data_IF_752539647944
#
_entry.id   IF_752539647944
#
_cell.length_a   1.000
_cell.length_b   1.000
_cell.length_c   1.000
_cell.angle_alpha   90.00
_cell.angle_beta   90.00
_cell.angle_gamma   90.00
#
_symmetry.space_group_name_H-M   'P 1'
#
loop_
_entity.id
_entity.type
_entity.pdbx_description
1 polymer ?
#
# COMPACT_ATOMS: atom_id res chain seq x y z
N UNK A 1 -12.28 -0.61 -9.67
CA UNK A 1 -12.15 -1.60 -8.56
C UNK A 1 -12.54 -0.89 -6.98
N UNK A 2 -12.22 -1.37 -5.60
CA UNK A 2 -12.43 -1.28 -4.61
C UNK A 2 -10.56 -1.38 -3.71
N UNK A 3 -10.33 -0.47 -2.99
CA UNK A 3 -8.91 -0.86 -2.48
C UNK A 3 -8.98 -0.03 -1.12
N UNK A 4 -8.42 -0.29 -0.21
CA UNK A 4 -7.95 0.10 0.97
C UNK A 4 -6.79 0.98 1.23
N UNK A 5 -6.87 1.93 1.96
CA UNK A 5 -5.45 2.09 2.72
C UNK A 5 -5.26 2.51 4.25
N UNK A 6 -4.85 2.18 4.47
CA UNK A 6 -4.29 1.87 6.10
C UNK A 6 -2.80 3.24 6.56
N UNK A 7 -3.23 4.44 6.86
CA UNK A 7 -2.21 5.40 6.76
C UNK A 7 -2.32 6.45 8.28
N UNK A 8 -1.31 7.11 8.25
CA UNK A 8 -1.48 8.33 9.51
C UNK A 8 -2.20 9.40 9.08
N UNK A 9 -3.69 9.53 9.38
CA UNK A 9 -4.66 10.70 9.32
C UNK A 9 -4.27 11.77 10.16
N UNK A 10 -4.81 12.98 9.44
CA UNK A 10 -4.77 14.65 9.89
C UNK A 10 -6.03 14.14 9.35
N UNK A 11 -7.33 14.63 10.24
CA UNK A 11 -8.34 14.40 10.31
C UNK A 11 -8.66 15.74 10.10
N UNK A 12 -8.34 16.83 9.41
CA UNK A 12 -8.53 18.17 9.07
C UNK A 12 -7.99 18.44 7.91
N UNK A 13 -7.17 17.25 7.28
CA UNK A 13 -6.14 17.51 5.83
C UNK A 13 -7.86 17.13 4.56
N UNK A 14 -7.84 18.29 3.79
CA UNK A 14 -8.26 17.89 2.72
C UNK A 14 -7.83 16.25 1.86
N UNK A 15 -8.72 15.13 0.86
CA UNK A 15 -8.30 13.95 0.55
C UNK A 15 -6.33 14.52 -0.36
N UNK A 16 -6.43 14.98 -0.83
CA UNK A 16 -5.12 15.41 -1.80
C UNK A 16 -3.95 16.26 -0.73
N UNK A 17 -4.45 16.62 0.00
CA UNK A 17 -3.43 17.35 1.05
C UNK A 17 -2.77 16.15 1.74
N UNK A 18 -1.36 16.95 2.17
CA UNK A 18 -0.51 16.36 3.44
C UNK A 18 -0.87 15.45 4.86
N UNK A 19 -0.74 14.29 5.05
CA UNK A 19 -1.69 13.59 5.58
C UNK A 19 -3.42 13.06 5.07
N UNK A 20 -4.08 13.21 3.81
CA UNK A 20 -4.97 13.09 3.49
C UNK A 20 -5.09 11.68 3.19
N UNK A 21 -6.17 10.98 3.03
CA UNK A 21 -6.07 9.44 2.12
C UNK A 21 -5.46 9.43 0.73
N UNK A 22 -5.28 10.38 0.01
CA UNK A 22 -5.40 10.28 -1.57
C UNK A 22 -3.61 10.95 -1.86
N UNK A 23 -3.30 11.77 -0.81
CA UNK A 23 -1.96 12.29 -0.73
C UNK A 23 -0.62 11.40 -0.58
N UNK A 24 -0.11 11.70 -1.96
CA UNK A 24 0.97 10.84 -2.89
C UNK A 24 2.36 11.62 -2.32
N UNK A 25 2.55 10.80 -0.49
CA UNK A 25 3.46 11.67 0.15
C UNK A 25 5.60 11.06 -0.18
N UNK A 26 5.52 11.78 -1.41
CA UNK A 26 6.56 11.75 -2.05
C UNK A 26 7.99 12.19 -0.89
N UNK A 27 7.70 13.45 -0.29
CA UNK A 27 9.09 14.11 0.31
C UNK A 27 9.53 12.62 1.82
N UNK A 28 8.47 11.86 2.17
CA UNK A 28 8.81 10.76 2.81
C UNK A 28 8.58 9.64 2.45
N UNK A 29 9.17 9.71 0.71
CA UNK A 29 9.44 8.18 0.63
C UNK A 29 10.60 7.82 0.74
N UNK A 30 10.78 6.35 0.36
CA UNK A 30 12.48 6.07 0.08
C UNK A 30 12.78 4.59 0.62
N UNK A 31 11.75 4.26 1.44
CA UNK A 31 11.54 2.85 2.23
C UNK A 31 10.77 2.03 1.78
N UNK A 32 9.75 2.33 0.92
CA UNK A 32 8.89 1.29 0.44
C UNK A 32 9.38 0.37 -0.61
N UNK A 33 8.39 -0.50 -1.13
CA UNK A 33 8.94 -1.50 -2.09
C UNK A 33 9.11 -0.72 -3.05
N UNK A 34 8.10 0.43 -3.87
CA UNK A 34 8.25 0.87 -5.11
C UNK A 34 8.78 2.04 -5.20
N UNK A 35 9.59 2.42 -4.05
CA UNK A 35 9.78 4.44 -3.89
C UNK A 35 10.53 4.11 -4.63
N UNK A 36 10.48 5.48 -5.86
CA UNK A 36 11.64 6.27 -6.09
C UNK A 36 10.96 7.52 -6.45
N UNK A 37 11.40 8.72 -5.36
CA UNK A 37 10.93 9.79 -5.09
C UNK A 37 11.51 10.72 -5.69
N UNK A 38 13.11 9.94 -6.37
CA UNK A 38 13.94 11.40 -7.42
C UNK A 38 12.98 11.37 -8.90
N UNK A 39 11.89 10.00 -8.79
CA UNK A 39 11.44 9.96 -10.26
C UNK A 39 9.64 10.44 -10.16
N UNK A 40 9.15 9.72 -8.96
CA UNK A 40 7.89 9.79 -8.86
C UNK A 40 7.40 9.79 -7.50
N UNK A 41 6.01 9.91 -7.00
CA UNK A 41 5.40 9.35 -5.74
C UNK A 41 4.58 8.06 -5.74
N UNK A 42 4.68 7.44 -4.73
CA UNK A 42 3.69 6.67 -4.49
C UNK A 42 2.35 6.39 -3.81
N UNK A 43 1.05 5.91 -4.20
CA UNK A 43 0.47 5.36 -3.09
C UNK A 43 0.12 3.91 -2.93
N UNK A 44 0.40 3.49 -1.73
CA UNK A 44 0.00 1.70 -1.44
C UNK A 44 -1.05 1.85 -1.37
N UNK A 45 -1.72 0.85 -0.92
CA UNK A 45 -3.19 0.66 -1.56
C UNK A 45 -3.50 -1.42 -1.39
N UNK A 46 -4.70 -2.26 -0.88
CA UNK A 46 -4.30 -3.05 -1.24
C UNK A 46 -6.29 -3.65 -1.59
N UNK A 47 -6.60 -4.63 -1.73
CA UNK A 47 -7.50 -4.72 -2.16
C UNK A 47 -8.52 -5.76 -0.95
N UNK A 48 -7.99 -6.04 0.14
CA UNK A 48 -8.50 -6.01 1.68
C UNK A 48 -8.16 -5.40 2.76
N UNK A 49 -8.84 -5.09 3.44
CA UNK A 49 -8.95 -3.91 4.62
C UNK A 49 -7.67 -4.86 5.70
N UNK A 50 -7.51 -5.92 5.53
CA UNK A 50 -6.83 -6.86 6.72
C UNK A 50 -5.27 -7.19 6.01
N UNK A 51 -5.40 -6.87 5.02
CA UNK A 51 -3.99 -6.91 4.28
C UNK A 51 -3.39 -4.97 4.68
N UNK A 52 -4.25 -4.60 4.42
CA UNK A 52 -3.88 -2.43 4.75
C UNK A 52 -3.14 -2.40 6.06
N UNK A 53 -3.97 -3.43 6.83
CA UNK A 53 -3.72 -3.08 8.30
C UNK A 53 -2.11 -3.81 8.53
N UNK A 54 -2.48 -5.24 8.30
CA UNK A 54 -1.01 -5.99 8.51
C UNK A 54 0.15 -5.21 7.53
N UNK A 55 0.25 -4.14 6.81
CA UNK A 55 1.54 -3.81 6.12
C UNK A 55 2.06 -2.64 7.28
N UNK A 56 1.11 -2.09 8.29
CA UNK A 56 1.10 -1.14 9.32
C UNK A 56 1.62 -1.68 10.62
N UNK A 57 1.42 -3.31 10.77
CA UNK A 57 1.31 -3.73 12.28
C UNK A 57 2.26 -4.75 12.06
N UNK A 58 2.73 -5.29 11.22
CA UNK A 58 3.71 -6.44 10.50
C UNK A 58 5.31 -6.23 11.86
N UNK A 59 5.88 -4.85 11.85
CA UNK A 59 6.89 -4.51 12.31
C UNK A 59 6.44 -4.94 13.98
N UNK A 60 5.49 -4.92 14.34
CA UNK A 60 4.92 -5.39 15.95
C UNK A 60 4.75 -6.77 16.17
N UNK A 61 5.07 -7.35 15.21
CA UNK A 61 4.54 -8.92 15.25
C UNK A 61 4.79 -10.04 16.69
N UNK A 62 3.87 -10.68 16.87
CA UNK A 62 4.27 -11.60 18.59
C UNK A 62 4.46 -10.74 19.62
N UNK A 63 3.71 -9.19 19.69
CA UNK A 63 4.00 -8.26 20.78
C UNK A 63 2.57 -8.08 21.44
N UNK A 64 2.00 -7.49 22.78
CA UNK A 64 1.23 -7.53 22.71
C UNK A 64 -0.04 -5.86 22.04
N UNK A 65 -0.98 -6.07 21.31
CA UNK A 65 -1.74 -4.87 20.86
C UNK A 65 -1.91 -4.02 21.95
N UNK A 66 -1.60 -2.77 21.66
CA UNK A 66 -1.30 -1.36 22.36
C UNK A 66 -1.83 -0.17 21.33
N UNK A 67 -2.97 0.48 21.57
CA UNK A 67 -3.42 1.90 20.98
C UNK A 67 -2.09 2.67 20.47
N UNK A 68 -1.14 3.11 21.05
CA UNK A 68 -0.02 3.55 20.46
C UNK A 68 0.79 2.89 19.30
N UNK A 69 0.23 1.75 19.18
CA UNK A 69 1.01 0.51 17.82
C UNK A 69 -0.02 1.42 16.51
N UNK A 70 -1.18 1.83 16.64
CA UNK A 70 -2.20 2.40 15.94
C UNK A 70 -2.12 3.76 15.43
N UNK A 71 -0.58 4.49 15.99
CA UNK A 71 -0.06 6.15 15.79
C UNK A 71 0.73 5.72 14.90
N UNK A 72 1.44 6.82 13.83
CA UNK A 72 2.40 7.01 13.36
C UNK A 72 2.78 8.58 13.30
N UNK A 73 3.85 8.71 13.31
CA UNK A 73 4.65 10.26 13.13
C UNK A 73 3.23 11.33 14.29
N UNK A 74 3.23 10.71 15.15
CA UNK A 74 2.17 11.42 16.17
C UNK A 74 0.55 11.64 15.59
N UNK A 75 0.58 11.40 14.34
CA UNK A 75 -1.15 10.81 14.00
C UNK A 75 -1.58 9.49 14.22
N UNK A 76 -2.91 9.64 14.67
CA UNK A 76 -3.84 8.17 14.50
C UNK A 76 -3.86 7.41 12.71
N UNK A 77 -3.90 5.86 13.06
CA UNK A 77 -3.89 5.66 11.82
C UNK A 77 -5.05 5.53 11.44
N UNK A 78 -5.53 5.59 10.26
CA UNK A 78 -7.15 5.68 9.65
C UNK A 78 -6.79 4.52 8.95
N UNK A 79 -8.05 3.93 8.02
CA UNK A 79 -8.57 3.34 7.16
C UNK A 79 -9.23 4.32 5.99
N UNK A 80 -8.85 4.44 5.21
CA UNK A 80 -9.36 4.79 3.83
C UNK A 80 -10.19 3.74 2.87
N UNK A 81 -11.59 3.40 2.39
CA UNK A 81 -11.77 2.78 1.18
C UNK A 81 -11.69 4.15 0.41
N UNK A 82 -11.34 3.49 -0.61
CA UNK A 82 -10.66 4.01 -2.17
C UNK A 82 -11.09 3.56 -3.63
N UNK A 83 -11.87 4.23 -4.51
CA UNK A 83 -12.37 3.63 -6.06
C UNK A 83 -10.97 3.85 -6.67
N UNK A 84 -10.59 2.98 -7.47
CA UNK A 84 -9.45 2.74 -8.51
C UNK A 84 -10.57 2.88 -9.89
N UNK A 85 -10.71 3.43 -10.75
CA UNK A 85 -11.14 3.80 -11.54
C UNK A 85 -10.92 2.16 -13.10
N UNK A 86 -11.53 1.65 -13.72
CA UNK A 86 -11.30 0.60 -14.61
C UNK A 86 -11.05 0.89 -15.27
N UNK A 87 -10.92 2.19 -16.02
CA UNK A 87 -9.26 2.65 -17.06
C UNK A 87 -7.82 2.17 -16.38
N UNK A 88 -7.69 2.43 -15.07
CA UNK A 88 -6.69 2.92 -14.73
C UNK A 88 -5.79 1.62 -15.04
N UNK A 89 -4.55 1.68 -15.93
CA UNK A 89 -3.38 0.56 -16.66
C UNK A 89 -3.05 0.23 -14.97
N UNK A 90 -2.80 -0.80 -14.52
CA UNK A 90 -2.02 -1.40 -13.90
C UNK A 90 -1.09 -2.44 -14.79
N UNK A 91 0.58 -2.56 -14.36
CA UNK A 91 0.95 -3.76 -14.66
C UNK A 91 0.73 -4.76 -13.75
N UNK A 92 0.28 -5.83 -14.39
CA UNK A 92 0.05 -7.27 -13.20
C UNK A 92 1.35 -7.69 -13.03
N UNK A 93 1.77 -7.27 -11.84
CA UNK A 93 3.05 -8.87 -11.56
C UNK A 93 2.72 -9.78 -10.81
N UNK A 94 1.81 -10.22 -10.85
CA UNK A 94 1.22 -11.82 -10.81
C UNK A 94 0.77 -12.46 -12.36
N UNK A 95 1.08 -12.04 -12.84
CA UNK A 95 0.29 -12.63 -14.67
C UNK A 95 1.65 -13.24 -15.27
N UNK A 96 1.99 -14.40 -15.36
CA UNK A 96 3.18 -15.16 -16.07
C UNK A 96 3.45 -14.71 -17.27
N UNK A 97 2.88 -14.04 -18.33
CA UNK A 97 2.83 -13.03 -19.36
C UNK A 97 3.84 -12.08 -19.02
N UNK A 98 3.34 -11.23 -18.38
CA UNK A 98 3.60 -9.36 -17.96
C UNK A 98 5.56 -10.19 -17.08
N UNK A 99 5.57 -11.06 -16.30
CA UNK A 99 7.12 -11.31 -15.86
C UNK A 99 7.92 -11.68 -16.96
N UNK A 100 6.88 -12.74 -17.86
CA UNK A 100 7.91 -13.48 -18.68
C UNK A 100 8.57 -11.83 -19.87
N UNK A 101 7.60 -11.55 -20.37
CA UNK A 101 8.05 -9.94 -21.40
C UNK A 101 8.83 -9.42 -20.51
N UNK A 102 8.94 -9.21 -19.29
CA UNK A 102 9.96 -8.06 -17.96
C UNK A 102 11.28 -8.90 -18.40
N UNK A 103 11.01 -9.93 -18.16
CA UNK A 103 12.14 -10.67 -17.51
C UNK A 103 12.68 -10.84 -16.28
N UNK A 104 11.00 -11.03 -15.65
CA UNK A 104 11.17 -10.67 -13.84
C UNK A 104 10.96 -12.30 -13.68
N UNK A 105 11.64 -12.67 -12.41
CA UNK A 105 11.38 -13.86 -12.01
C UNK A 105 10.15 -13.39 -10.34
N UNK A 106 9.09 -14.55 -10.27
CA UNK A 106 8.61 -14.45 -9.06
C UNK A 106 9.05 -14.23 -7.76
N UNK A 107 10.20 -15.02 -7.91
CA UNK A 107 11.06 -14.43 -6.35
C UNK A 107 11.51 -13.23 -6.01
N UNK A 108 12.06 -12.41 -7.17
CA UNK A 108 11.98 -11.13 -7.00
C UNK A 108 11.15 -10.10 -7.75
N UNK A 109 10.13 -10.10 -7.51
CA UNK A 109 8.72 -10.01 -6.88
C UNK A 109 8.47 -9.99 -5.61
N UNK A 110 8.58 -10.61 -4.73
CA UNK A 110 8.50 -11.02 -3.67
C UNK A 110 9.74 -10.95 -2.77
N UNK A 111 10.53 -10.67 -3.31
CA UNK A 111 11.43 -10.34 -2.37
C UNK A 111 11.31 -9.16 -1.43
N UNK A 112 12.10 -9.27 -0.44
CA UNK A 112 12.25 -7.54 0.88
C UNK A 112 13.26 -7.22 0.65
N UNK A 113 14.06 -7.75 -0.34
CA UNK A 113 15.34 -6.25 -0.90
C UNK A 113 14.90 -5.18 -1.72
N UNK A 114 14.88 -4.27 -1.01
CA UNK A 114 13.94 -2.71 -1.51
C UNK A 114 14.54 -2.52 -2.87
N UNK A 115 16.07 -2.50 -2.61
CA UNK A 115 17.03 -2.09 -4.43
C UNK A 115 16.43 -2.91 -5.24
N UNK A 116 15.93 -4.12 -4.81
CA UNK A 116 15.35 -4.95 -6.49
C UNK A 116 14.07 -4.69 -6.86
N UNK A 117 13.13 -4.54 -5.92
CA UNK A 117 12.06 -4.02 -6.28
C UNK A 117 11.43 -2.58 -6.30
N UNK A 118 12.43 -1.30 -6.11
CA UNK A 118 12.59 -0.06 -6.73
C UNK A 118 13.15 0.01 -8.01
N UNK A 119 14.13 -0.79 -8.64
CA UNK A 119 15.10 -0.90 -9.62
C UNK A 119 13.74 -1.34 -10.59
N UNK A 120 13.21 -2.14 -10.46
CA UNK A 120 12.04 -3.19 -11.05
C UNK A 120 11.08 -2.26 -11.12
N UNK A 121 10.17 -1.39 -10.16
CA UNK A 121 9.30 0.06 -10.48
C UNK A 121 9.88 1.06 -11.54
N UNK A 122 10.95 1.56 -10.67
CA UNK A 122 11.41 1.99 -11.69
C UNK A 122 11.23 2.20 -13.75
N UNK A 123 11.91 0.84 -14.02
CA UNK A 123 11.98 0.29 -15.28
C UNK A 123 10.78 0.22 -15.52
N UNK A 124 9.52 -0.38 -15.16
CA UNK A 124 8.27 -0.13 -15.48
C UNK A 124 7.56 1.39 -15.24
N UNK A 125 7.93 2.23 -14.56
CA UNK A 125 7.71 3.72 -14.78
C UNK A 125 7.88 4.25 -15.82
N UNK A 126 9.39 4.32 -16.08
CA UNK A 126 9.83 4.49 -17.26
C UNK A 126 9.39 3.94 -18.90
N UNK A 127 9.30 2.46 -18.86
CA UNK A 127 8.73 2.17 -19.72
C UNK A 127 7.87 1.49 -20.42
N UNK A 128 6.57 2.32 -19.39
CA UNK A 128 5.39 2.15 -19.71
C UNK A 128 4.47 3.61 -19.39
N UNK A 129 4.28 4.20 -19.91
CA UNK A 129 4.37 5.66 -19.73
C UNK A 129 2.59 5.92 -20.10
N UNK A 130 1.86 4.69 -19.89
CA UNK A 130 0.67 4.94 -19.35
C UNK A 130 -0.07 4.22 -18.27
N UNK A 131 1.04 3.40 -17.79
CA UNK A 131 0.82 2.46 -16.72
C UNK A 131 0.45 3.55 -15.25
N UNK A 132 -0.72 3.55 -14.52
CA UNK A 132 -0.92 4.40 -13.72
C UNK A 132 -0.15 3.91 -12.32
N UNK A 133 -0.33 2.09 -12.13
CA UNK A 133 0.52 1.97 -11.39
C UNK A 133 0.94 0.63 -11.66
N UNK A 134 1.10 -0.78 -10.60
CA UNK A 134 1.49 -1.80 -10.36
C UNK A 134 0.58 -2.51 -9.75
N UNK A 135 0.11 -3.74 -10.00
CA UNK A 135 -0.22 -5.04 -9.01
C UNK A 135 0.79 -5.45 -8.32
N UNK A 136 0.59 -6.68 -7.34
CA UNK A 136 1.74 -7.18 -7.02
C UNK A 136 1.02 -8.39 -5.93
N UNK A 137 1.35 -9.28 -5.25
CA UNK A 137 1.06 -10.13 -4.30
C UNK A 137 1.95 -9.89 -2.89
N UNK A 138 1.00 -9.37 -2.04
CA UNK A 138 1.63 -9.04 -0.43
C UNK A 138 3.06 -10.56 0.04
N UNK A 139 3.88 -10.32 0.28
CA UNK A 139 4.73 -10.69 1.07
C UNK A 139 4.47 -11.91 2.24
N UNK A 140 3.68 -11.35 2.84
CA UNK A 140 2.79 -11.91 4.03
C UNK A 140 1.69 -12.88 3.56
N UNK A 141 0.72 -12.79 3.08
CA UNK A 141 -0.09 -13.66 2.03
C UNK A 141 0.08 -13.58 0.19
N UNK A 142 0.12 -14.82 0.16
CA UNK A 142 0.22 -14.22 -1.58
C UNK A 142 -1.13 -14.39 -2.09
N UNK A 143 -1.98 -14.41 -1.24
CA UNK A 143 -3.56 -14.42 -1.86
C UNK A 143 -4.09 -12.80 -1.71
N UNK A 144 -3.07 -12.19 -1.23
CA UNK A 144 -3.18 -10.69 -0.80
C UNK A 144 -2.89 -9.79 -2.10
N UNK A 145 -3.71 -9.49 -2.61
CA UNK A 145 -2.88 -7.96 -4.36
C UNK A 145 -2.99 -6.76 -3.02
N UNK A 146 -2.05 -6.18 -3.66
CA UNK A 146 -1.61 -4.77 -3.32
C UNK A 146 -1.60 -4.27 -4.83
N UNK A 147 -1.94 -3.27 -4.95
CA UNK A 147 -1.38 -1.42 -6.04
C UNK A 147 -0.56 -0.66 -5.29
N UNK A 148 0.28 -0.43 -6.01
CA UNK A 148 1.13 0.70 -5.90
C UNK A 148 0.80 1.41 -7.23
N UNK A 149 -0.17 2.57 -6.98
CA UNK A 149 -0.29 3.46 -7.54
C UNK A 149 1.13 4.78 -7.71
N UNK A 150 1.33 4.82 -9.14
CA UNK A 150 2.09 6.32 -8.99
C UNK A 150 1.71 7.43 -9.06
N UNK A 151 2.25 8.33 -8.89
CA UNK A 151 1.83 9.61 -9.16
C UNK A 151 0.86 10.25 -10.55
N UNK A 152 1.68 9.94 -11.90
CA UNK A 152 0.50 10.25 -12.33
C UNK A 152 -0.89 9.53 -12.75
N UNK A 153 -0.93 8.08 -11.89
CA UNK A 153 -2.24 7.61 -12.06
C UNK A 153 -3.41 8.45 -10.86
N UNK A 154 -2.95 9.39 -10.19
CA UNK A 154 -3.68 10.75 -9.02
C UNK A 154 -5.18 10.65 -9.60
N UNK A 155 -5.64 10.58 -11.01
CA UNK A 155 -6.86 11.14 -11.57
C UNK A 155 -7.97 9.84 -11.62
N UNK A 156 -7.06 8.59 -11.61
CA UNK A 156 -7.87 7.38 -11.02
C UNK A 156 -8.58 6.88 -9.90
N UNK A 157 -8.51 8.14 -8.70
CA UNK A 157 -8.76 7.36 -7.90
C UNK A 157 -9.55 8.29 -7.04
N UNK A 158 -10.71 8.18 -6.72
CA UNK A 158 -11.57 8.68 -5.40
C UNK A 158 -11.83 8.10 -4.13
N UNK A 159 -11.63 9.22 -2.79
CA UNK A 159 -12.48 8.31 -1.96
C UNK A 159 -13.71 7.86 -1.65
N UNK A 160 -13.96 6.81 -1.32
CA UNK A 160 -15.71 6.45 -0.89
C UNK A 160 -15.96 6.62 0.56
N UNK A 161 -14.67 6.09 1.11
CA UNK A 161 -14.76 6.08 3.13
C UNK A 161 -13.55 6.56 3.35
N UNK A 162 -13.81 7.19 5.01
CA UNK A 162 -12.67 6.78 5.88
C UNK A 162 -13.09 6.70 7.13
N UNK A 163 -12.27 6.28 8.02
CA UNK A 163 -12.52 6.13 9.56
C UNK A 163 -11.72 5.58 9.94
N UNK A 164 -11.35 6.06 11.45
CA UNK A 164 -10.28 5.87 12.21
C UNK A 164 -9.97 4.85 12.89
N UNK A 165 -9.05 3.93 12.93
CA UNK A 165 -8.58 2.24 13.55
C UNK A 165 -8.88 2.60 15.24
N UNK A 166 -8.96 1.69 16.16
CA UNK A 166 -9.15 1.19 17.05
C UNK A 166 -8.74 -0.14 17.16
N UNK A 167 -8.12 -0.08 18.54
CA UNK A 167 -7.85 -2.03 18.86
C UNK A 167 -8.92 -2.85 18.67
N UNK A 168 -10.33 -2.31 18.91
CA UNK A 168 -11.53 -3.30 18.66
C UNK A 168 -11.99 -3.16 17.45
N UNK A 169 -11.37 -2.26 16.41
CA UNK A 169 -11.85 -2.21 14.57
C UNK A 169 -11.52 -3.80 14.02
N UNK A 170 -12.50 -4.38 13.41
CA UNK A 170 -12.47 -5.64 13.44
C UNK A 170 -11.20 -6.01 12.18
N UNK A 171 -10.77 -5.37 11.21
CA UNK A 171 -9.83 -5.10 10.50
C UNK A 171 -8.42 -4.84 11.18
N UNK A 172 -8.19 -4.58 12.42
CA UNK A 172 -7.15 -4.40 13.24
C UNK A 172 -7.19 -6.31 13.79
N UNK A 173 -8.66 -6.50 14.70
CA UNK A 173 -8.16 -7.45 15.18
C UNK A 173 -8.11 -8.49 13.97
N UNK A 174 -8.50 -8.65 13.17
CA UNK A 174 -8.21 -9.50 12.17
C UNK A 174 -6.60 -9.96 12.05
N UNK A 175 -6.13 -8.93 11.39
CA UNK A 175 -4.68 -8.33 11.48
C UNK A 175 -3.76 -8.60 12.69
N UNK A 176 -4.48 -8.65 13.68
CA UNK A 176 -3.82 -8.65 14.99
C UNK A 176 -3.48 -10.21 15.19
N UNK A 177 -4.70 -11.01 14.53
CA UNK A 177 -4.35 -12.64 14.70
C UNK A 177 -3.74 -13.12 13.74
N UNK A 178 -3.72 -12.47 12.66
CA UNK A 178 -2.80 -13.08 11.43
C UNK A 178 -1.16 -12.82 12.20
N UNK A 179 -0.63 -11.82 12.72
CA UNK A 179 0.16 -11.10 13.11
C UNK A 179 0.84 -11.82 14.36
N UNK A 180 0.18 -12.56 14.82
CA UNK A 180 0.18 -13.35 16.70
C UNK A 180 0.38 -12.29 17.46
N UNK A 181 0.23 -11.00 17.41
CA UNK A 181 -0.33 -9.99 18.54
C UNK A 181 -1.29 -10.24 19.31
N UNK A 182 -0.48 -10.91 20.34
CA UNK A 182 -1.63 -11.02 21.90
C UNK A 182 -2.62 -9.99 22.17
N UNK A 183 -3.95 -10.06 22.03
CA UNK A 183 -4.66 -9.15 22.61
C UNK A 183 -5.17 -9.05 23.65
N UNK A 184 -5.90 -7.92 24.85
CA UNK A 184 -6.25 -8.15 25.75
C UNK A 184 -7.16 -8.73 26.16
#
# INVERSE_FOLDING_TARGET
MTLYRAFAWNGAAKPNEPDGPLWFPRPLQGDGRHDNPDLYGCLYLSESEVSAVVEQLARFRSQRLIDSMLRRRGLPLALARIKLDDDARLVDLDDPTVLVRRKLRPSRVATRRREVTQAQARDIYAGSKKAAGLSWWSTYEAAWVNVTLFDRGRSHVSLEAIRGLSTGDAAVTDAADFLGLRRV
#
